data_IF_777685840698
#
_entry.id   IF_777685840698
#
_cell.length_a   1.000
_cell.length_b   1.000
_cell.length_c   1.000
_cell.angle_alpha   90.00
_cell.angle_beta   90.00
_cell.angle_gamma   90.00
#
_symmetry.space_group_name_H-M   'P 1'
#
loop_
_entity.id
_entity.type
_entity.pdbx_description
1 polymer ?
#
# COMPACT_ATOMS: atom_id res chain seq x y z
N UNK A 1 -4.01 -30.71 -2.46
CA UNK A 1 -4.37 -29.61 -2.40
C UNK A 1 -2.77 -28.99 -2.80
N UNK A 2 -2.91 -27.84 -3.63
CA UNK A 2 -1.49 -26.61 -3.28
C UNK A 2 -2.41 -25.51 -3.38
N UNK A 3 -1.67 -24.90 -1.93
CA UNK A 3 -1.68 -23.17 -1.52
C UNK A 3 -0.31 -22.46 -1.81
N UNK A 4 -0.25 -21.25 -2.73
CA UNK A 4 0.35 -20.61 -2.95
C UNK A 4 0.48 -19.10 -2.41
N UNK A 5 1.26 -18.56 -1.87
CA UNK A 5 0.91 -17.27 -0.80
C UNK A 5 1.97 -16.80 -2.41
N UNK A 6 1.56 -15.44 -2.46
CA UNK A 6 2.45 -14.48 -3.63
C UNK A 6 2.37 -13.00 -1.94
N UNK A 7 3.67 -13.00 -2.10
CA UNK A 7 3.68 -11.62 -1.03
C UNK A 7 4.45 -10.84 -2.09
N UNK A 8 3.63 -9.34 -1.69
CA UNK A 8 4.87 -8.05 -2.05
C UNK A 8 4.75 -7.26 -1.09
N UNK A 9 6.16 -6.84 -0.87
CA UNK A 9 6.77 -6.46 -0.29
C UNK A 9 6.28 -4.76 -0.24
N UNK A 10 6.56 -4.57 -1.10
CA UNK A 10 6.70 -3.13 -1.10
C UNK A 10 4.80 -2.36 -0.73
N UNK A 11 3.94 -3.28 -0.96
CA UNK A 11 2.73 -2.90 -0.40
C UNK A 11 2.50 -3.68 0.74
N UNK A 12 3.43 -4.52 1.11
CA UNK A 12 3.16 -5.48 2.12
C UNK A 12 1.49 -6.61 2.39
N UNK A 13 1.73 -6.83 0.94
CA UNK A 13 -0.10 -7.39 0.41
C UNK A 13 0.43 -8.81 0.15
N UNK A 14 -0.49 -9.93 0.53
CA UNK A 14 -0.48 -11.18 0.66
C UNK A 14 -1.40 -11.53 -0.59
N UNK A 15 -1.50 -12.03 -1.69
CA UNK A 15 -2.74 -12.81 -2.11
C UNK A 15 -2.45 -14.38 -2.52
N UNK A 16 -3.31 -15.36 -2.78
CA UNK A 16 -3.17 -16.62 -2.74
C UNK A 16 -4.04 -17.12 -3.84
N UNK A 17 -3.07 -18.10 -4.38
CA UNK A 17 -3.52 -19.51 -5.66
C UNK A 17 -4.07 -20.61 -5.08
N UNK A 18 -5.13 -21.48 -4.97
CA UNK A 18 -5.28 -22.36 -4.68
C UNK A 18 -5.72 -23.25 -5.47
N UNK A 19 -5.01 -24.29 -5.61
CA UNK A 19 -5.36 -25.53 -6.59
C UNK A 19 -6.04 -26.80 -5.92
N UNK A 20 -6.74 -27.18 -6.66
CA UNK A 20 -7.26 -28.80 -6.22
C UNK A 20 -6.48 -29.11 -7.59
N UNK A 21 -5.59 -30.39 -7.12
CA UNK A 21 -4.66 -31.36 -7.82
C UNK A 21 -5.17 -32.31 -8.92
N UNK A 22 -6.41 -32.63 -7.77
CA UNK A 22 -7.33 -33.67 -8.87
C UNK A 22 -8.15 -33.33 -9.98
N UNK A 23 -8.44 -32.03 -9.87
CA UNK A 23 -9.62 -31.32 -10.68
C UNK A 23 -9.07 -30.82 -11.52
N UNK A 24 -7.61 -30.65 -11.60
CA UNK A 24 -6.78 -28.83 -11.90
C UNK A 24 -7.49 -27.67 -12.20
N UNK A 25 -8.31 -27.96 -11.05
CA UNK A 25 -9.17 -26.35 -11.02
C UNK A 25 -8.33 -25.19 -9.89
N UNK A 26 -8.64 -23.89 -10.17
CA UNK A 26 -7.75 -22.73 -9.18
C UNK A 26 -8.58 -21.81 -8.94
N UNK A 27 -8.32 -21.21 -7.85
CA UNK A 27 -9.02 -20.10 -7.46
C UNK A 27 -7.57 -19.11 -7.00
N UNK A 28 -8.17 -18.02 -7.53
CA UNK A 28 -7.03 -16.71 -6.86
C UNK A 28 -7.55 -15.83 -6.12
N UNK A 29 -6.78 -15.33 -5.02
CA UNK A 29 -7.71 -14.64 -3.85
C UNK A 29 -6.91 -13.08 -3.91
N UNK A 30 -7.65 -12.65 -4.20
CA UNK A 30 -7.01 -10.82 -3.74
C UNK A 30 -6.00 -10.69 -4.63
N UNK A 31 -6.07 -10.88 -6.31
CA UNK A 31 -4.77 -10.52 -6.99
C UNK A 31 -4.48 -9.26 -7.28
N UNK A 32 -2.87 -8.93 -7.40
CA UNK A 32 -2.14 -7.62 -8.24
C UNK A 32 -2.78 -7.55 -9.33
N UNK A 33 -2.62 -6.37 -10.06
CA UNK A 33 -2.80 -6.03 -11.43
C UNK A 33 -1.87 -6.63 -12.47
N UNK A 34 -1.31 -7.11 -11.72
CA UNK A 34 0.02 -7.89 -12.78
C UNK A 34 -0.20 -9.37 -12.12
N UNK A 35 -0.97 -9.68 -13.60
CA UNK A 35 -1.46 -10.58 -13.03
C UNK A 35 -1.13 -12.05 -13.66
N UNK A 36 0.29 -11.90 -14.53
CA UNK A 36 1.24 -13.03 -14.82
C UNK A 36 1.57 -13.75 -14.06
N UNK A 37 2.20 -13.73 -12.97
CA UNK A 37 2.15 -14.31 -11.78
C UNK A 37 1.28 -15.65 -11.45
N UNK A 38 0.33 -15.42 -11.44
CA UNK A 38 -0.86 -15.85 -11.73
C UNK A 38 -1.29 -16.92 -12.22
N UNK A 39 -0.91 -16.92 -13.53
CA UNK A 39 -0.93 -17.58 -14.95
C UNK A 39 -0.16 -18.04 -14.97
N UNK A 40 1.48 -17.79 -14.93
CA UNK A 40 2.61 -18.25 -14.68
C UNK A 40 2.24 -20.07 -13.54
N UNK A 41 2.35 -19.99 -12.23
CA UNK A 41 2.25 -20.55 -11.51
C UNK A 41 0.63 -21.24 -11.59
N UNK A 42 -0.40 -21.05 -11.90
CA UNK A 42 -1.68 -22.31 -12.62
C UNK A 42 -0.67 -22.86 -13.32
N UNK A 43 -0.20 -22.41 -14.52
CA UNK A 43 0.29 -23.01 -15.37
C UNK A 43 1.48 -24.39 -15.02
N UNK A 44 2.20 -24.05 -14.07
CA UNK A 44 3.36 -25.04 -13.34
C UNK A 44 2.16 -26.55 -12.64
N UNK A 45 1.41 -26.08 -12.59
CA UNK A 45 0.21 -27.33 -11.85
C UNK A 45 -1.12 -27.65 -12.92
N UNK A 46 -0.47 -27.15 -14.42
CA UNK A 46 -1.43 -27.72 -15.28
C UNK A 46 -3.01 -27.01 -14.96
N UNK A 47 -3.12 -26.19 -14.31
CA UNK A 47 -4.69 -25.85 -13.67
C UNK A 47 -5.13 -24.74 -14.03
N UNK A 48 -6.49 -24.67 -13.90
CA UNK A 48 -7.47 -23.33 -15.14
C UNK A 48 -8.12 -22.96 -13.77
N UNK A 49 -7.43 -21.78 -13.81
CA UNK A 49 -8.37 -20.54 -12.97
C UNK A 49 -9.69 -20.11 -13.20
N UNK A 50 -10.38 -20.74 -12.16
CA UNK A 50 -11.71 -20.69 -12.79
C UNK A 50 -12.74 -19.53 -11.92
N UNK A 51 -11.92 -19.40 -10.81
CA UNK A 51 -12.49 -17.72 -10.13
C UNK A 51 -11.39 -16.79 -9.54
N UNK A 52 -12.11 -16.32 -9.19
CA UNK A 52 -11.17 -14.87 -8.67
C UNK A 52 -11.99 -14.39 -7.61
N UNK A 53 -11.88 -14.32 -6.49
CA UNK A 53 -12.13 -14.42 -5.24
C UNK A 53 -11.98 -12.49 -4.16
N UNK A 54 -12.94 -12.08 -4.47
CA UNK A 54 -11.96 -11.11 -3.30
C UNK A 54 -12.19 -11.11 -2.21
N UNK A 55 -11.85 -10.69 -1.32
CA UNK A 55 -11.80 -10.67 0.53
C UNK A 55 -13.07 -10.02 0.90
N UNK A 56 -12.61 -8.54 0.25
CA UNK A 56 -13.27 -7.23 0.01
C UNK A 56 -13.33 -5.86 -1.02
N UNK A 57 -13.68 -5.10 -0.67
CA UNK A 57 -12.92 -3.60 -1.59
C UNK A 57 -12.28 -3.32 -1.03
N UNK A 58 -10.41 -3.64 -1.92
CA UNK A 58 -9.03 -3.00 -1.10
C UNK A 58 -9.30 -1.59 -1.56
N UNK A 59 -8.53 -0.76 -0.38
CA UNK A 59 -8.31 0.24 -0.67
C UNK A 59 -7.15 0.80 -0.72
N UNK A 60 -6.12 0.09 -0.60
CA UNK A 60 -4.61 0.05 -0.49
C UNK A 60 -3.90 -0.12 -1.62
N UNK A 61 -4.88 -0.91 -2.58
CA UNK A 61 -4.72 -0.97 -3.71
C UNK A 61 -5.47 -1.53 -4.12
N UNK A 62 -5.08 -1.38 -5.86
CA UNK A 62 -6.15 -2.02 -6.85
C UNK A 62 -5.97 -3.59 -7.57
N UNK A 63 -7.12 -4.43 -7.24
CA UNK A 63 -7.28 -5.85 -7.43
C UNK A 63 -6.89 -5.90 -8.93
N UNK A 64 -6.64 -6.85 -9.01
CA UNK A 64 -6.47 -7.54 -10.21
C UNK A 64 -7.37 -8.79 -10.71
N UNK A 65 -8.49 -8.18 -10.26
CA UNK A 65 -9.85 -9.21 -10.69
C UNK A 65 -10.31 -8.90 -11.96
N UNK A 66 -10.42 -7.30 -12.45
CA UNK A 66 -10.63 -7.48 -14.10
C UNK A 66 -9.75 -8.45 -15.11
N UNK A 67 -8.54 -7.78 -15.01
CA UNK A 67 -7.42 -7.83 -15.44
C UNK A 67 -7.06 -9.88 -15.73
N UNK A 68 -7.36 -10.31 -14.11
CA UNK A 68 -7.11 -11.75 -14.36
C UNK A 68 -8.73 -12.77 -15.16
N UNK A 69 -9.74 -12.30 -14.83
CA UNK A 69 -11.13 -12.58 -15.46
C UNK A 69 -10.91 -12.36 -16.90
N UNK A 70 -10.45 -11.21 -17.59
CA UNK A 70 -10.03 -10.82 -19.00
C UNK A 70 -9.05 -12.10 -19.45
N UNK A 71 -8.16 -12.09 -18.74
CA UNK A 71 -6.94 -13.28 -19.29
C UNK A 71 -7.29 -15.07 -19.50
N UNK A 72 -8.45 -15.24 -18.47
CA UNK A 72 -8.80 -16.92 -17.88
C UNK A 72 -10.21 -16.72 -18.41
N UNK A 73 -11.05 -15.76 -18.57
CA UNK A 73 -12.69 -16.15 -18.52
C UNK A 73 -12.90 -16.84 -17.20
N UNK A 74 -11.93 -16.26 -16.24
CA UNK A 74 -12.59 -16.56 -14.74
C UNK A 74 -13.52 -15.74 -13.97
N UNK A 75 -14.45 -16.24 -13.19
CA UNK A 75 -15.42 -15.84 -12.61
C UNK A 75 -14.91 -14.40 -11.65
N UNK A 76 -15.82 -13.60 -11.16
CA UNK A 76 -15.57 -12.52 -10.63
C UNK A 76 -16.42 -12.88 -9.24
N UNK A 77 -15.92 -13.08 -8.03
CA UNK A 77 -17.12 -13.09 -6.92
C UNK A 77 -16.11 -12.23 -5.44
N UNK A 78 -17.60 -12.11 -4.65
CA UNK A 78 -17.04 -11.23 -3.42
C UNK A 78 -18.21 -11.86 -2.63
N UNK A 79 -18.37 -11.70 -1.41
CA UNK A 79 -19.55 -11.78 -0.38
C UNK A 79 -20.53 -11.37 -0.83
N UNK A 80 -21.55 -11.70 -0.36
CA UNK A 80 -23.19 -11.22 -1.10
C UNK A 80 -23.52 -9.73 -0.35
N UNK A 81 -22.50 -9.23 0.45
CA UNK A 81 -22.89 -7.94 0.93
C UNK A 81 -22.01 -6.74 -0.12
N UNK A 82 -21.37 -7.24 -1.04
CA UNK A 82 -20.76 -6.19 -1.68
C UNK A 82 -21.90 -6.17 -2.92
N UNK A 83 -21.04 -4.68 -3.40
CA UNK A 83 -22.01 -3.89 -4.12
C UNK A 83 -21.09 -3.40 -5.73
N UNK A 84 -20.79 -4.60 -6.36
CA UNK A 84 -19.78 -4.27 -7.57
C UNK A 84 -20.58 -3.94 -8.93
N UNK A 85 -19.87 -2.88 -9.61
CA UNK A 85 -20.82 -2.28 -10.90
C UNK A 85 -20.41 -3.48 -11.71
N UNK A 86 -19.78 -4.58 -11.84
CA UNK A 86 -19.70 -5.29 -12.57
C UNK A 86 -20.28 -6.63 -12.70
N UNK A 87 -20.09 -7.85 -13.35
CA UNK A 87 -21.13 -9.30 -13.06
C UNK A 87 -19.77 -9.86 -12.36
N UNK A 88 -20.36 -9.85 -11.49
CA UNK A 88 -19.93 -10.88 -9.81
C UNK A 88 -21.21 -12.03 -9.40
N UNK A 89 -20.55 -13.26 -9.46
CA UNK A 89 -20.62 -13.98 -8.32
C UNK A 89 -20.52 -13.39 -6.47
N UNK A 90 -21.73 -13.83 -6.15
CA UNK A 90 -22.23 -13.23 -5.17
C UNK A 90 -22.10 -14.39 -3.76
N UNK A 91 -21.59 -14.65 -3.11
CA UNK A 91 -21.78 -15.56 -2.13
C UNK A 91 -22.36 -15.22 -0.82
N UNK A 92 -23.30 -16.15 -0.18
CA UNK A 92 -24.01 -16.23 1.20
C UNK A 92 -22.99 -16.55 2.06
N UNK A 93 -23.05 -16.10 3.34
CA UNK A 93 -22.80 -16.57 4.37
C UNK A 93 -22.46 -18.05 4.62
N UNK A 94 -21.69 -18.68 4.90
CA UNK A 94 -21.89 -20.10 5.33
C UNK A 94 -21.91 -20.98 3.63
N UNK A 95 -21.95 -20.46 2.64
CA UNK A 95 -22.19 -21.02 1.58
C UNK A 95 -20.77 -21.75 0.73
N UNK A 96 -20.68 -22.78 0.43
CA UNK A 96 -19.71 -23.64 0.08
C UNK A 96 -18.99 -23.67 -1.49
N UNK A 97 -18.21 -23.60 -1.68
CA UNK A 97 -17.64 -23.56 -3.45
C UNK A 97 -16.42 -25.06 -3.62
N UNK A 98 -17.20 -25.53 -4.66
CA UNK A 98 -15.89 -26.60 -4.30
C UNK A 98 -15.27 -27.18 -5.86
N UNK A 99 -13.82 -27.10 -5.74
CA UNK A 99 -13.08 -27.32 -6.52
C UNK A 99 -12.28 -28.56 -7.34
N UNK A 100 -13.54 -29.51 -6.64
CA UNK A 100 -13.55 -31.26 -6.68
C UNK A 100 -12.96 -31.36 -5.16
N UNK A 101 -12.03 -32.12 -4.83
CA UNK A 101 -11.53 -32.61 -3.37
C UNK A 101 -11.53 -31.53 -2.90
N UNK A 102 -10.82 -30.20 -2.93
CA UNK A 102 -10.56 -29.24 -2.49
C UNK A 102 -12.17 -27.85 -2.17
N UNK A 103 -12.54 -28.11 -0.96
CA UNK A 103 -13.56 -26.54 -0.24
C UNK A 103 -13.29 -25.42 0.08
N UNK A 104 -14.19 -24.59 -0.36
CA UNK A 104 -14.13 -23.25 -0.13
C UNK A 104 -14.91 -22.75 0.53
N UNK A 105 -15.23 -22.54 2.31
CA UNK A 105 -15.99 -21.93 2.82
C UNK A 105 -16.36 -20.87 3.10
N UNK A 106 -17.03 -19.56 2.79
CA UNK A 106 -16.96 -18.22 2.81
C UNK A 106 -18.04 -17.79 3.78
N UNK A 107 -17.65 -17.28 4.69
CA UNK A 107 -17.96 -16.39 5.88
C UNK A 107 -17.60 -14.96 6.12
N UNK A 108 -18.67 -14.25 6.21
CA UNK A 108 -19.31 -13.33 5.68
C UNK A 108 -18.42 -12.35 7.40
N UNK A 109 -17.20 -11.67 7.27
CA UNK A 109 -16.72 -11.11 8.91
C UNK A 109 -16.22 -9.38 8.42
N UNK A 110 -17.97 -8.55 8.41
CA UNK A 110 -17.79 -7.37 8.29
C UNK A 110 -16.94 -6.62 9.73
N UNK A 111 -16.44 -5.38 9.03
CA UNK A 111 -15.77 -4.79 10.35
C UNK A 111 -14.58 -3.83 9.88
N UNK A 112 -13.50 -4.52 9.23
CA UNK A 112 -12.61 -3.85 8.21
C UNK A 112 -13.77 -2.70 7.20
N UNK A 113 -14.41 -3.21 6.53
CA UNK A 113 -15.43 -3.12 5.63
C UNK A 113 -16.65 -3.99 5.63
N UNK A 114 -17.85 -3.41 5.49
CA UNK A 114 -19.35 -4.30 6.09
C UNK A 114 -19.17 -5.35 5.20
N UNK A 115 -18.49 -5.14 3.65
CA UNK A 115 -18.59 -6.55 2.76
C UNK A 115 -17.82 -7.72 3.13
N UNK A 116 -16.81 -7.36 3.75
CA UNK A 116 -15.52 -8.09 4.04
C UNK A 116 -16.14 -10.09 4.62
N UNK A 117 -15.08 -10.34 3.95
CA UNK A 117 -15.81 -11.83 4.00
C UNK A 117 -13.88 -12.63 4.27
N UNK A 118 -14.23 -13.44 4.77
CA UNK A 118 -12.86 -14.43 5.19
C UNK A 118 -13.30 -15.88 4.41
N UNK A 119 -12.75 -17.06 4.27
CA UNK A 119 -12.59 -17.82 2.98
C UNK A 119 -11.86 -19.08 3.88
N UNK A 120 -12.65 -20.30 4.67
CA UNK A 120 -12.07 -21.25 5.02
C UNK A 120 -11.71 -22.60 3.92
N UNK A 121 -10.35 -22.51 4.25
CA UNK A 121 -10.20 -23.85 3.11
C UNK A 121 -10.00 -25.02 3.75
N UNK A 122 -10.73 -26.25 3.01
CA UNK A 122 -10.69 -27.17 3.00
C UNK A 122 -9.80 -28.24 2.35
N UNK A 123 -9.00 -29.19 2.66
CA UNK A 123 -8.22 -30.08 1.68
C UNK A 123 -9.51 -31.25 1.39
N UNK A 124 -10.40 -31.73 2.15
CA UNK A 124 -10.92 -32.12 1.59
C UNK A 124 -12.17 -32.10 2.59
N UNK A 125 -13.52 -32.00 1.97
CA UNK A 125 -14.71 -31.56 3.00
C UNK A 125 -14.94 -32.67 4.61
N UNK A 126 -14.12 -34.19 4.56
CA UNK A 126 -14.23 -34.36 5.43
C UNK A 126 -13.24 -34.03 6.42
N UNK A 127 -12.68 -33.17 6.48
CA UNK A 127 -11.46 -33.29 7.65
C UNK A 127 -12.30 -32.51 8.80
N UNK A 128 -11.30 -33.17 9.78
CA UNK A 128 -12.08 -32.47 11.29
C UNK A 128 -11.38 -30.97 11.54
N UNK A 129 -10.13 -30.44 10.64
CA UNK A 129 -9.51 -29.37 11.17
C UNK A 129 -9.17 -28.88 9.42
N UNK A 130 -9.59 -27.95 9.29
CA UNK A 130 -9.33 -26.89 7.81
C UNK A 130 -8.07 -26.46 8.25
N UNK A 131 -7.57 -26.59 6.32
CA UNK A 131 -6.26 -26.33 6.22
C UNK A 131 -5.87 -25.14 6.70
N UNK A 132 -6.63 -24.04 6.36
CA UNK A 132 -6.28 -22.36 6.80
C UNK A 132 -7.57 -21.71 6.52
N UNK A 133 -7.86 -20.52 6.86
CA UNK A 133 -8.20 -19.72 6.89
C UNK A 133 -7.52 -18.52 5.78
N UNK A 134 -8.07 -17.81 5.07
CA UNK A 134 -8.31 -16.74 4.49
C UNK A 134 -8.46 -15.32 5.01
N UNK A 135 -8.21 -14.83 5.75
CA UNK A 135 -8.75 -13.54 6.67
C UNK A 135 -9.04 -12.41 6.09
N UNK A 136 -8.67 -11.79 5.10
CA UNK A 136 -8.48 -10.84 4.19
C UNK A 136 -7.93 -9.91 5.34
N UNK A 137 -8.46 -8.60 5.89
CA UNK A 137 -8.30 -7.71 6.30
C UNK A 137 -9.34 -7.74 7.75
N UNK A 138 -9.65 -8.84 8.19
CA UNK A 138 -10.18 -8.97 9.30
C UNK A 138 -9.43 -9.32 10.59
N UNK A 139 -8.89 -10.35 10.54
CA UNK A 139 -7.47 -10.66 11.14
C UNK A 139 -6.18 -10.82 10.83
N UNK A 140 -5.44 -9.99 10.95
CA UNK A 140 -3.71 -10.08 11.05
C UNK A 140 -2.77 -11.18 11.90
N UNK A 141 -1.57 -11.21 12.13
CA UNK A 141 -0.88 -11.88 13.02
C UNK A 141 -0.03 -10.62 13.63
N UNK A 142 -0.82 -10.66 14.93
CA UNK A 142 -0.57 -9.70 16.03
C UNK A 142 -1.75 -8.63 16.01
N UNK A 143 -2.27 -8.56 15.10
CA UNK A 143 -3.37 -7.25 14.89
C UNK A 143 -4.68 -7.61 14.47
N UNK A 144 -5.44 -7.06 14.22
CA UNK A 144 -6.71 -6.91 13.49
C UNK A 144 -6.83 -5.42 12.70
N UNK A 145 -7.55 -5.55 11.38
CA UNK A 145 -7.73 -4.83 10.41
C UNK A 145 -8.51 -3.51 11.11
N UNK A 146 -8.24 -2.44 10.70
CA UNK A 146 -8.73 -0.69 11.26
C UNK A 146 -10.20 -0.47 10.89
N UNK A 147 -11.37 -0.06 11.98
CA UNK A 147 -12.65 -0.29 11.32
C UNK A 147 -12.65 1.39 11.06
N UNK A 148 -11.97 1.70 10.41
CA UNK A 148 -11.95 3.60 10.65
C UNK A 148 -11.35 3.85 9.50
N UNK A 149 -11.49 3.11 8.33
CA UNK A 149 -10.95 3.78 6.85
C UNK A 149 -12.30 4.25 6.34
N UNK A 150 -13.37 3.63 6.21
CA UNK A 150 -14.77 4.01 5.80
C UNK A 150 -15.66 5.13 6.71
N UNK A 151 -15.14 5.68 7.57
CA UNK A 151 -15.62 7.31 7.80
C UNK A 151 -15.89 7.94 7.09
N UNK A 152 -15.48 8.19 5.91
CA UNK A 152 -15.71 9.33 5.14
C UNK A 152 -16.77 8.74 4.28
N UNK A 153 -17.11 7.61 4.09
CA UNK A 153 -18.31 7.30 3.52
C UNK A 153 -19.57 6.80 4.33
N UNK A 154 -19.58 7.58 5.09
CA UNK A 154 -20.68 7.19 5.89
C UNK A 154 -21.16 6.29 7.10
N UNK A 155 -19.95 5.33 7.26
CA UNK A 155 -19.96 4.63 8.69
C UNK A 155 -18.79 5.23 9.44
N UNK A 156 -19.71 5.16 10.90
CA UNK A 156 -18.56 5.57 11.87
C UNK A 156 -18.00 3.87 12.54
N UNK A 157 -17.02 4.46 12.92
CA UNK A 157 -15.63 3.87 13.18
C UNK A 157 -16.38 2.61 14.85
N UNK A 158 -17.27 3.11 15.57
CA UNK A 158 -17.79 2.46 16.25
C UNK A 158 -18.86 1.10 15.81
N UNK A 159 -19.40 1.49 14.50
CA UNK A 159 -19.81 0.44 14.31
C UNK A 159 -19.83 -0.23 13.49
N UNK A 160 -18.60 -0.01 12.89
CA UNK A 160 -17.80 -1.12 12.02
C UNK A 160 -16.30 -1.96 13.06
N UNK A 161 -16.19 -1.52 14.09
CA UNK A 161 -15.62 -1.84 15.40
C UNK A 161 -16.61 -2.69 15.88
N UNK A 162 -17.89 -2.77 16.23
CA UNK A 162 -18.56 -3.37 16.78
C UNK A 162 -19.06 -4.67 15.56
N UNK A 163 -18.85 -4.55 14.88
CA UNK A 163 -18.95 -5.81 13.61
C UNK A 163 -17.47 -6.87 13.67
N UNK A 164 -16.16 -6.08 13.48
CA UNK A 164 -15.10 -6.36 13.53
C UNK A 164 -15.22 -7.74 14.71
N UNK A 165 -15.49 -7.19 16.22
CA UNK A 165 -15.26 -7.63 17.12
C UNK A 165 -16.29 -9.03 16.92
N UNK A 166 -17.77 -8.88 17.09
CA UNK A 166 -18.52 -9.87 16.42
C UNK A 166 -17.80 -10.68 15.51
N UNK A 167 -17.08 -10.46 14.22
CA UNK A 167 -16.79 -11.12 13.13
C UNK A 167 -15.41 -12.26 13.93
N UNK A 168 -14.77 -11.22 14.56
CA UNK A 168 -13.66 -12.64 14.99
C UNK A 168 -14.14 -13.60 16.24
N UNK A 169 -15.07 -12.92 16.74
CA UNK A 169 -15.30 -13.82 18.01
C UNK A 169 -16.56 -14.96 17.66
N UNK A 170 -17.24 -15.12 16.87
CA UNK A 170 -18.46 -15.91 16.38
C UNK A 170 -18.27 -16.53 14.87
N UNK A 171 -17.20 -15.82 14.00
CA UNK A 171 -16.88 -16.64 12.84
C UNK A 171 -15.36 -17.14 12.46
N UNK A 172 -14.38 -16.51 13.07
CA UNK A 172 -12.80 -17.28 13.07
C UNK A 172 -12.44 -17.45 14.52
N UNK A 173 -12.79 -17.25 15.84
CA UNK A 173 -12.25 -17.93 16.60
C UNK A 173 -13.38 -19.16 17.22
N UNK A 174 -14.34 -19.66 16.48
CA UNK A 174 -15.18 -20.80 16.30
C UNK A 174 -14.29 -21.90 15.74
N UNK A 175 -13.14 -21.44 14.84
CA UNK A 175 -12.20 -22.52 14.11
C UNK A 175 -11.30 -23.09 15.18
N UNK A 176 -11.07 -24.66 15.08
CA UNK A 176 -9.99 -25.21 15.85
C UNK A 176 -8.58 -24.70 15.60
N UNK A 177 -8.21 -24.65 16.90
CA UNK A 177 -6.62 -24.02 17.39
C UNK A 177 -5.58 -23.98 16.30
N UNK A 178 -5.44 -25.32 15.65
CA UNK A 178 -4.52 -25.75 14.22
C UNK A 178 -4.90 -25.22 12.95
N UNK A 179 -6.42 -24.43 12.81
CA UNK A 179 -6.05 -24.13 11.45
C UNK A 179 -5.50 -22.75 11.28
N UNK A 180 -4.60 -22.75 9.85
CA UNK A 180 -3.50 -21.53 9.65
C UNK A 180 -4.43 -20.60 9.68
N UNK A 181 -3.98 -19.77 10.08
CA UNK A 181 -4.69 -17.71 9.62
C UNK A 181 -3.18 -17.63 8.69
N UNK A 182 -3.77 -17.13 7.37
CA UNK A 182 -3.29 -16.55 6.46
C UNK A 182 -4.23 -14.96 6.06
N UNK A 183 -3.58 -13.85 6.17
CA UNK A 183 -4.27 -12.64 6.24
C UNK A 183 -3.49 -12.33 4.82
N UNK A 184 -4.11 -11.09 4.12
CA UNK A 184 -3.99 -10.11 3.60
C UNK A 184 -3.12 -9.06 3.14
N UNK A 185 -2.68 -9.10 4.73
CA UNK A 185 -1.41 -7.55 4.31
C UNK A 185 -0.82 -8.36 6.01
N UNK A 186 1.21 -7.78 5.60
CA UNK A 186 2.16 -7.86 7.04
C UNK A 186 2.25 -6.73 7.13
N UNK A 187 3.35 -6.90 8.22
CA UNK A 187 4.04 -5.85 8.77
C UNK A 187 4.29 -4.65 7.77
N UNK A 188 3.95 -2.83 8.11
CA UNK A 188 4.27 -2.23 7.33
C UNK A 188 2.81 -1.53 6.17
N UNK A 189 1.79 -2.40 6.17
CA UNK A 189 0.71 -2.44 5.79
C UNK A 189 0.04 -0.71 6.42
N UNK A 190 -0.43 0.28 6.36
CA UNK A 190 -1.60 0.58 6.75
C UNK A 190 -2.90 0.50 7.22
N UNK A 191 -3.27 -0.67 7.25
CA UNK A 191 -5.03 -1.01 7.16
C UNK A 191 -4.70 -1.83 8.54
N UNK A 192 -3.25 -1.69 8.94
CA UNK A 192 -3.95 -1.77 10.92
C UNK A 192 -2.39 -1.40 11.32
N UNK A 193 -1.61 -1.42 12.94
CA UNK A 193 -0.96 -0.47 13.36
C UNK A 193 0.02 -1.51 14.03
N UNK A 194 0.12 -2.91 14.31
CA UNK A 194 0.81 -3.76 15.51
C UNK A 194 1.09 -5.13 14.10
N UNK A 195 1.32 -4.97 12.76
CA UNK A 195 1.67 -6.09 12.19
C UNK A 195 2.58 -6.76 12.12
N UNK A 196 2.86 -8.05 12.51
CA UNK A 196 3.82 -8.77 12.39
C UNK A 196 4.51 -9.23 11.51
N UNK A 197 5.86 -9.65 11.04
CA UNK A 197 6.77 -9.51 9.52
C UNK A 197 6.23 -11.25 9.94
N UNK A 198 5.96 -12.01 10.14
CA UNK A 198 4.97 -13.26 9.83
C UNK A 198 4.45 -13.39 8.69
N UNK A 199 3.85 -13.94 7.84
CA UNK A 199 2.82 -14.42 6.95
C UNK A 199 1.82 -15.23 6.98
N UNK A 200 1.86 -16.18 8.05
CA UNK A 200 1.33 -17.38 8.65
C UNK A 200 1.40 -17.67 10.30
N UNK A 201 0.03 -17.64 10.30
CA UNK A 201 0.35 -17.98 12.39
C UNK A 201 -0.77 -19.46 12.43
N UNK A 202 -1.11 -19.46 13.12
CA UNK A 202 -3.07 -20.51 13.87
C UNK A 202 -3.81 -19.54 14.52
N UNK A 203 -4.69 -19.90 14.27
CA UNK A 203 -5.72 -19.77 15.17
C UNK A 203 -6.11 -19.59 17.01
N UNK A 204 -5.12 -20.57 17.11
CA UNK A 204 -4.23 -21.43 18.41
C UNK A 204 -3.65 -20.17 19.33
N UNK A 205 -2.46 -20.02 18.26
CA UNK A 205 -1.51 -18.60 18.65
C UNK A 205 -2.00 -17.28 18.88
N UNK A 206 -3.20 -17.22 17.58
CA UNK A 206 -3.61 -15.38 17.21
C UNK A 206 -4.32 -15.27 19.48
N UNK A 207 -5.34 -16.17 19.04
CA UNK A 207 -5.88 -15.87 20.56
C UNK A 207 -5.23 -16.27 21.64
N UNK A 208 -3.89 -16.41 21.48
CA UNK A 208 -3.29 -16.14 23.01
C UNK A 208 -1.77 -15.25 23.00
N UNK A 209 -1.60 -14.47 21.78
CA UNK A 209 -1.09 -13.57 21.57
C UNK A 209 -1.53 -11.87 20.48
N UNK A 210 -2.27 -12.36 19.90
CA UNK A 210 -2.83 -10.81 19.34
C UNK A 210 -3.63 -10.24 20.63
N UNK A 211 -3.40 -9.16 20.82
CA UNK A 211 -3.19 -8.28 22.14
C UNK A 211 -5.01 -7.52 21.80
N UNK A 212 -5.68 -7.78 20.46
CA UNK A 212 -6.97 -7.61 20.25
C UNK A 212 -7.74 -8.33 20.76
N UNK A 213 -7.63 -9.70 20.34
CA UNK A 213 -8.38 -10.91 20.62
C UNK A 213 -8.28 -11.55 22.22
N UNK A 214 -7.48 -10.67 23.59
CA UNK A 214 -7.26 -10.90 24.49
C UNK A 214 -8.29 -9.98 24.92
N UNK A 215 -8.75 -8.70 24.59
CA UNK A 215 -9.93 -7.84 24.90
C UNK A 215 -11.30 -8.44 25.14
N UNK A 216 -11.97 -8.66 26.44
CA UNK A 216 -12.77 -9.80 26.20
C UNK A 216 -14.13 -8.95 26.34
N UNK A 217 -13.87 -7.19 26.05
CA UNK A 217 -15.27 -6.13 26.13
C UNK A 217 -15.37 -5.34 24.96
N UNK A 218 -16.37 -5.50 24.33
CA UNK A 218 -16.18 -4.86 22.88
C UNK A 218 -16.15 -3.28 22.55
N UNK A 219 -16.47 -2.46 23.88
CA UNK A 219 -16.43 -1.29 23.70
C UNK A 219 -14.45 -1.07 23.79
N UNK A 220 -14.20 -1.65 24.80
CA UNK A 220 -13.03 -1.63 25.53
C UNK A 220 -11.63 -2.05 23.84
N UNK A 221 -12.46 -3.15 23.26
CA UNK A 221 -11.52 -3.50 21.78
C UNK A 221 -12.19 -2.42 21.07
N UNK A 222 -13.16 -1.70 20.80
CA UNK A 222 -13.29 -0.36 19.56
C UNK A 222 -12.30 0.63 20.25
N UNK A 223 -12.22 1.09 21.48
CA UNK A 223 -11.30 2.00 21.82
C UNK A 223 -10.00 1.98 21.45
N UNK A 224 -9.18 0.26 22.21
CA UNK A 224 -8.00 0.37 21.53
C UNK A 224 -7.55 0.26 20.11
N UNK A 225 -8.36 -0.15 19.25
CA UNK A 225 -8.15 -1.06 17.95
C UNK A 225 -8.26 0.50 16.74
N UNK A 226 -9.29 1.60 17.61
CA UNK A 226 -8.93 2.54 16.98
C UNK A 226 -8.18 3.63 17.29
N UNK A 227 -7.77 4.14 18.44
CA UNK A 227 -6.47 4.29 18.80
C UNK A 227 -5.97 4.12 18.18
N UNK A 228 -4.71 5.57 17.60
CA UNK A 228 -3.55 5.71 17.07
C UNK A 228 -3.03 5.35 16.03
N UNK A 229 -4.32 5.32 15.20
CA UNK A 229 -4.36 4.56 13.85
C UNK A 229 -3.85 6.07 12.96
N UNK A 230 -2.84 5.61 11.96
CA UNK A 230 -2.15 6.57 11.22
C UNK A 230 -3.12 6.94 10.00
N UNK A 231 -3.32 8.41 9.88
CA UNK A 231 -3.79 8.51 8.59
C UNK A 231 -4.22 7.63 7.29
N UNK A 232 -5.59 7.43 6.80
CA UNK A 232 -5.54 7.14 6.00
C UNK A 232 -5.09 7.89 4.94
N UNK A 233 -3.68 6.63 3.38
CA UNK A 233 -3.51 7.63 2.00
C UNK A 233 -4.84 7.93 1.36
N UNK A 234 -3.93 9.12 1.07
CA UNK A 234 -5.24 10.19 -0.02
C UNK A 234 -5.82 9.08 -0.99
N UNK A 235 -5.00 8.27 -1.49
CA UNK A 235 -5.60 6.98 -2.57
C UNK A 235 -6.65 6.12 -1.97
N UNK A 236 -6.71 5.64 -0.88
CA UNK A 236 -7.75 4.21 -0.31
C UNK A 236 -8.87 4.95 -0.73
N UNK A 237 -9.66 5.91 -0.45
CA UNK A 237 -11.03 5.97 -0.70
C UNK A 237 -11.05 6.12 -2.69
N UNK A 238 -10.12 6.24 -3.63
CA UNK A 238 -10.22 6.43 -4.97
C UNK A 238 -10.19 5.02 -5.15
N UNK A 239 -9.22 3.92 -4.59
CA UNK A 239 -8.96 2.61 -4.63
C UNK A 239 -9.94 1.81 -4.07
N UNK A 240 -10.65 2.11 -3.33
CA UNK A 240 -11.71 1.45 -3.04
C UNK A 240 -12.96 1.66 -3.66
N UNK A 241 -12.97 3.08 -4.32
CA UNK A 241 -14.37 3.39 -5.35
C UNK A 241 -13.80 2.68 -6.12
N UNK A 242 -13.05 2.43 -6.98
CA UNK A 242 -12.43 2.05 -8.29
C UNK A 242 -12.49 0.44 -8.28
N UNK A 243 -12.56 -0.16 -7.61
CA UNK A 243 -12.24 -1.44 -7.39
C UNK A 243 -13.64 -2.34 -7.04
N UNK A 244 -14.54 -1.08 -7.00
CA UNK A 244 -16.17 -1.48 -7.23
C UNK A 244 -16.70 -1.12 -8.78
N UNK A 245 -15.62 -0.75 -9.37
CA UNK A 245 -16.22 -0.43 -10.98
C UNK A 245 -15.56 -0.80 -11.92
N UNK A 246 -16.37 -0.98 -13.40
CA UNK A 246 -14.95 -0.91 -14.46
C UNK A 246 -14.14 -0.07 -14.93
N UNK A 247 -12.93 -0.51 -15.68
CA UNK A 247 -12.23 0.24 -15.35
C UNK A 247 -11.02 0.10 -16.43
N UNK A 248 -10.08 0.55 -17.63
CA UNK A 248 -9.25 0.06 -18.22
C UNK A 248 -8.64 -0.67 -17.60
N UNK A 249 -8.50 -2.03 -18.35
CA UNK A 249 -7.60 -3.17 -18.00
C UNK A 249 -5.86 -2.26 -18.06
N UNK A 250 -4.84 -2.50 -17.23
CA UNK A 250 -3.42 -2.86 -17.31
C UNK A 250 -2.94 -3.62 -18.14
N UNK A 251 -2.07 -3.51 -18.90
CA UNK A 251 -1.19 -3.88 -20.07
C UNK A 251 0.15 -3.99 -19.42
N UNK A 252 0.30 -4.63 -18.69
CA UNK A 252 1.79 -4.85 -17.91
C UNK A 252 3.03 -5.39 -18.44
N UNK A 253 2.70 -5.23 -20.41
CA UNK A 253 3.83 -6.08 -20.82
C UNK A 253 4.29 -4.68 -21.50
N UNK A 254 3.10 -3.57 -21.48
CA UNK A 254 3.49 -1.87 -22.18
C UNK A 254 4.20 -1.15 -21.23
N UNK A 255 5.20 -0.84 -21.88
CA UNK A 255 6.20 0.08 -21.54
C UNK A 255 5.09 1.63 -21.80
N UNK A 256 5.87 2.69 -20.95
CA UNK A 256 5.13 3.77 -21.20
C UNK A 256 6.12 4.60 -22.25
N UNK A 257 5.86 5.46 -23.44
CA UNK A 257 6.22 6.47 -24.60
C UNK A 257 7.24 6.98 -23.68
N UNK A 258 8.47 6.84 -24.42
CA UNK A 258 9.79 7.50 -24.33
C UNK A 258 9.25 9.15 -24.76
N UNK A 259 9.53 9.70 -24.19
CA UNK A 259 9.44 11.46 -24.14
C UNK A 259 11.00 12.44 -24.36
N UNK A 260 11.04 13.13 -24.81
CA UNK A 260 11.81 14.30 -24.96
C UNK A 260 11.75 14.76 -23.68
N UNK A 261 12.81 15.92 -23.54
CA UNK A 261 13.34 16.45 -22.56
C UNK A 261 12.02 17.89 -22.75
N UNK A 262 12.19 18.25 -24.10
CA UNK A 262 11.11 19.33 -24.53
C UNK A 262 9.73 19.07 -23.98
N UNK A 263 9.25 17.82 -24.70
CA UNK A 263 8.02 17.62 -24.48
C UNK A 263 7.87 17.37 -23.01
N UNK A 264 8.83 16.54 -22.34
CA UNK A 264 8.50 16.64 -20.23
C UNK A 264 8.48 18.15 -20.04
N UNK A 265 9.19 19.16 -20.01
CA UNK A 265 9.10 20.40 -19.99
C UNK A 265 7.91 21.30 -20.37
N UNK A 266 7.57 20.86 -21.90
CA UNK A 266 6.50 20.96 -21.69
C UNK A 266 5.01 20.38 -20.75
N UNK A 267 5.15 19.38 -20.43
CA UNK A 267 4.21 19.04 -19.94
C UNK A 267 3.73 19.72 -18.35
N UNK A 268 5.33 19.66 -17.59
CA UNK A 268 5.63 20.33 -16.54
C UNK A 268 5.24 21.79 -16.12
N UNK A 269 4.49 22.49 -17.35
CA UNK A 269 4.07 23.78 -17.30
C UNK A 269 3.05 23.89 -17.05
N UNK A 270 2.81 22.32 -17.84
CA UNK A 270 0.72 22.43 -17.40
C UNK A 270 0.32 21.87 -16.04
N UNK A 271 1.35 21.29 -15.97
CA UNK A 271 0.86 20.91 -14.18
C UNK A 271 1.05 19.34 -13.94
N UNK A 272 1.70 18.88 -15.30
CA UNK A 272 2.22 16.99 -14.55
C UNK A 272 3.36 17.14 -14.06
N UNK A 273 2.85 16.63 -12.88
CA UNK A 273 4.04 16.19 -12.10
C UNK A 273 4.90 15.17 -12.92
N UNK A 274 6.29 15.43 -12.43
CA UNK A 274 7.54 14.61 -12.62
C UNK A 274 8.08 13.73 -11.48
N UNK A 275 8.15 12.53 -11.39
CA UNK A 275 8.62 11.56 -10.82
C UNK A 275 10.20 10.50 -10.89
N UNK A 276 11.22 11.36 -10.30
CA UNK A 276 12.33 10.75 -10.91
C UNK A 276 12.56 9.85 -9.43
N UNK A 277 12.70 8.64 -10.12
CA UNK A 277 12.82 6.94 -9.33
C UNK A 277 14.07 6.59 -8.94
N UNK A 278 15.21 7.20 -9.14
CA UNK A 278 16.66 6.80 -8.54
C UNK A 278 16.52 7.33 -7.06
N UNK A 279 17.77 6.49 -6.78
CA UNK A 279 17.81 6.97 -5.03
C UNK A 279 18.52 8.12 -4.61
N UNK A 280 17.99 8.49 -3.77
CA UNK A 280 18.40 9.71 -3.28
C UNK A 280 19.13 10.68 -3.11
N UNK A 281 20.36 9.95 -3.42
CA UNK A 281 21.93 10.56 -3.93
C UNK A 281 22.07 10.66 -5.14
N UNK A 282 21.84 9.83 -5.85
CA UNK A 282 22.25 10.52 -7.11
C UNK A 282 20.74 11.36 -7.87
N UNK A 283 19.79 11.87 -7.15
CA UNK A 283 19.03 12.90 -7.70
C UNK A 283 19.53 13.78 -7.05
N UNK A 284 20.14 14.06 -6.22
CA UNK A 284 20.55 15.00 -4.99
C UNK A 284 22.31 15.67 -5.75
N UNK A 285 22.60 14.87 -6.60
CA UNK A 285 23.76 14.97 -7.50
C UNK A 285 22.91 15.66 -9.02
N UNK A 286 22.12 15.64 -9.45
CA UNK A 286 21.22 16.12 -10.84
C UNK A 286 19.96 15.39 -10.88
N UNK A 287 19.13 16.43 -11.22
CA UNK A 287 17.90 15.67 -11.49
C UNK A 287 17.07 16.80 -12.24
N UNK A 288 15.66 16.40 -13.03
CA UNK A 288 15.03 17.36 -13.98
C UNK A 288 14.75 18.22 -12.85
N UNK A 289 14.56 19.77 -13.05
CA UNK A 289 14.11 20.92 -12.05
C UNK A 289 12.79 20.76 -11.65
N UNK A 290 12.22 20.65 -10.77
CA UNK A 290 10.78 20.82 -10.12
C UNK A 290 10.60 19.26 -10.03
N UNK A 291 11.17 18.07 -10.33
CA UNK A 291 11.14 16.60 -10.41
C UNK A 291 10.70 16.48 -8.78
N UNK A 292 9.88 15.00 -8.16
CA UNK A 292 9.56 14.52 -6.99
C UNK A 292 11.14 13.43 -6.97
N UNK A 293 11.17 13.24 -6.12
CA UNK A 293 12.19 12.15 -6.06
C UNK A 293 11.60 10.60 -5.10
N UNK A 294 11.63 9.69 -5.77
CA UNK A 294 10.33 8.79 -5.25
C UNK A 294 11.34 7.57 -5.47
N UNK A 295 12.72 7.32 -4.72
CA UNK A 295 13.27 6.23 -5.15
C UNK A 295 12.89 4.63 -5.67
N UNK A 296 12.79 3.96 -6.61
CA UNK A 296 11.84 2.76 -7.41
C UNK A 296 11.95 1.83 -5.82
N UNK A 297 13.24 1.44 -5.60
CA UNK A 297 13.53 0.47 -4.15
C UNK A 297 12.50 0.91 -3.25
N UNK A 298 12.08 0.11 -2.42
CA UNK A 298 11.06 -0.03 -1.57
C UNK A 298 9.80 0.25 -1.63
N UNK A 299 8.92 1.38 -0.86
CA UNK A 299 7.55 1.55 -1.32
C UNK A 299 7.20 2.75 -1.66
N UNK A 300 8.14 2.62 -3.45
CA UNK A 300 7.43 3.82 -4.45
C UNK A 300 6.31 3.92 -4.44
N UNK A 301 5.54 3.17 -4.83
CA UNK A 301 4.27 3.42 -4.85
C UNK A 301 3.42 4.45 -4.10
N UNK A 302 3.47 3.52 -3.02
CA UNK A 302 2.78 3.99 -1.70
C UNK A 302 3.27 5.52 -1.27
N UNK A 303 4.50 5.89 -1.58
CA UNK A 303 5.26 7.13 -1.04
C UNK A 303 4.76 8.20 -2.35
N UNK A 304 4.50 7.96 -3.43
CA UNK A 304 4.17 8.56 -4.36
C UNK A 304 2.35 8.52 -4.42
N UNK A 305 1.92 7.83 -4.00
CA UNK A 305 0.55 8.18 -3.53
C UNK A 305 0.44 9.16 -2.32
N UNK A 306 1.34 9.00 -1.61
CA UNK A 306 1.11 10.45 -0.48
C UNK A 306 1.82 11.84 -0.91
N UNK A 307 2.10 11.61 -1.95
CA UNK A 307 2.77 13.42 -2.52
C UNK A 307 1.89 13.65 -3.70
N UNK A 308 1.49 12.93 -4.68
CA UNK A 308 0.75 12.95 -5.74
C UNK A 308 -0.92 12.20 -5.78
N UNK A 309 -1.82 13.29 -6.21
CA UNK A 309 -2.88 12.83 -6.26
C UNK A 309 -3.41 11.94 -7.25
N UNK A 310 -4.42 10.72 -7.23
CA UNK A 310 -4.55 9.60 -8.03
C UNK A 310 -5.03 9.96 -9.15
N UNK A 311 -5.58 11.20 -9.66
CA UNK A 311 -6.20 12.00 -11.18
C UNK A 311 -5.06 12.73 -11.39
N UNK A 312 -3.68 12.90 -10.66
CA UNK A 312 -2.51 13.36 -11.50
C UNK A 312 -2.17 12.87 -12.80
N UNK A 313 -1.66 13.73 -13.95
CA UNK A 313 -0.33 12.77 -14.51
C UNK A 313 0.48 13.01 -14.25
N UNK A 314 1.27 11.78 -14.71
CA UNK A 314 2.38 11.70 -14.31
C UNK A 314 3.62 11.47 -15.05
N UNK A 315 4.38 11.67 -15.34
CA UNK A 315 6.05 11.08 -15.90
C UNK A 315 7.06 10.88 -15.18
N UNK A 316 7.45 9.18 -15.42
CA UNK A 316 8.43 8.29 -14.36
C UNK A 316 10.19 9.01 -15.16
N UNK A 317 10.60 9.78 -14.59
CA UNK A 317 12.24 9.64 -14.60
C UNK A 317 12.97 8.47 -14.68
N UNK A 318 13.31 7.57 -14.82
CA UNK A 318 14.23 6.67 -14.62
C UNK A 318 15.67 6.62 -15.75
N UNK A 319 16.40 5.37 -14.78
CA UNK A 319 17.41 4.34 -15.89
C UNK A 319 16.69 3.80 -16.87
N UNK A 320 16.72 3.61 -18.08
CA UNK A 320 16.70 2.79 -18.96
C UNK A 320 16.31 0.79 -19.00
N UNK A 321 15.07 0.74 -19.31
CA UNK A 321 14.59 -0.53 -18.60
C UNK A 321 13.77 -0.69 -17.09
N UNK A 322 13.90 0.28 -16.35
CA UNK A 322 13.08 0.55 -15.33
C UNK A 322 12.09 1.11 -15.67
N UNK A 323 11.68 1.43 -17.00
CA UNK A 323 10.21 2.74 -17.18
C UNK A 323 9.12 1.37 -16.94
N UNK A 324 9.28 0.65 -17.07
CA UNK A 324 7.92 -0.37 -17.22
C UNK A 324 7.57 -1.12 -15.56
N UNK A 325 8.37 -1.35 -15.27
CA UNK A 325 8.34 -1.41 -13.72
C UNK A 325 7.58 -0.55 -12.78
N UNK A 326 8.49 1.02 -12.95
CA UNK A 326 7.80 2.11 -12.34
C UNK A 326 6.60 2.32 -12.99
N UNK A 327 5.98 2.17 -14.00
CA UNK A 327 4.73 2.25 -14.17
C UNK A 327 3.65 0.95 -13.84
N UNK A 328 4.12 -0.11 -13.92
CA UNK A 328 3.15 -1.76 -13.14
C UNK A 328 2.90 -1.31 -11.58
N UNK A 329 4.01 -0.65 -11.21
CA UNK A 329 3.81 -0.25 -9.68
C UNK A 329 3.38 0.84 -9.40
N UNK A 330 2.96 1.58 -10.08
CA UNK A 330 2.01 2.75 -9.75
C UNK A 330 1.01 2.65 -9.92
N UNK A 331 0.47 1.80 -11.23
CA UNK A 331 -1.18 0.72 -11.37
C UNK A 331 -1.27 -0.17 -10.63
N UNK A 332 -0.30 -0.56 -9.54
CA UNK A 332 -1.07 -1.14 -8.44
C UNK A 332 -1.91 -0.71 -7.18
N UNK A 333 -1.55 0.99 -7.39
CA UNK A 333 -2.32 1.79 -6.45
C UNK A 333 -2.86 2.78 -7.42
N UNK A 334 -3.33 1.90 -8.68
CA UNK A 334 -4.64 3.14 -9.32
C UNK A 334 -4.04 4.39 -10.58
N UNK A 335 -2.95 4.47 -10.02
CA UNK A 335 -1.90 5.37 -10.99
C UNK A 335 -2.19 5.25 -12.52
N UNK A 336 -3.03 5.19 -13.24
CA UNK A 336 -2.84 5.05 -14.80
C UNK A 336 -2.69 5.93 -15.40
N UNK A 337 -2.78 7.04 -15.42
CA UNK A 337 -2.33 8.43 -16.01
C UNK A 337 -0.57 8.57 -16.32
N UNK A 338 0.22 7.64 -16.44
CA UNK A 338 1.20 8.11 -16.82
C UNK A 338 1.77 8.23 -17.94
N UNK A 339 1.76 8.98 -18.76
CA UNK A 339 1.82 10.26 -19.77
C UNK A 339 2.87 9.39 -20.54
N UNK A 340 4.25 8.87 -19.82
CA UNK A 340 5.34 8.35 -20.21
C UNK A 340 6.49 8.89 -19.54
N UNK A 341 7.98 8.68 -19.73
CA UNK A 341 9.34 8.36 -19.19
C UNK A 341 10.07 9.28 -19.74
N UNK A 342 10.99 9.99 -19.10
CA UNK A 342 12.37 10.16 -19.55
C UNK A 342 13.62 9.51 -19.13
N UNK A 343 14.31 8.86 -20.10
CA UNK A 343 15.64 8.68 -19.66
C UNK A 343 16.30 9.60 -18.69
N UNK A 344 17.17 9.04 -17.51
CA UNK A 344 17.70 10.01 -16.52
C UNK A 344 19.65 10.52 -17.47
N UNK A 345 19.57 9.52 -18.63
CA UNK A 345 20.70 10.05 -19.60
C UNK A 345 20.67 11.12 -20.78
N UNK A 346 19.55 11.19 -20.70
CA UNK A 346 19.09 12.64 -21.51
C UNK A 346 19.15 14.02 -20.93
N UNK A 347 18.81 13.72 -19.51
CA UNK A 347 19.25 15.10 -19.03
C UNK A 347 20.65 15.40 -19.01
N UNK A 348 21.72 14.82 -19.53
CA UNK A 348 23.25 15.25 -19.62
C UNK A 348 23.35 15.90 -20.31
N UNK A 349 22.67 16.30 -21.64
CA UNK A 349 22.57 16.96 -22.99
C UNK A 349 21.51 18.48 -22.66
N UNK A 350 20.91 18.68 -21.54
CA UNK A 350 20.46 19.64 -21.17
C UNK A 350 20.97 20.49 -19.47
N UNK A 351 22.02 20.66 -19.56
CA UNK A 351 22.20 21.12 -17.90
C UNK A 351 22.00 22.19 -17.32
N UNK A 352 21.29 23.50 -18.11
CA UNK A 352 20.23 24.24 -17.98
C UNK A 352 19.12 24.01 -16.87
N UNK A 353 18.50 22.88 -17.05
CA UNK A 353 17.03 22.15 -16.66
C UNK A 353 17.37 21.75 -15.46
N UNK A 354 18.99 21.23 -15.15
CA UNK A 354 19.32 20.35 -14.03
C UNK A 354 19.82 21.24 -12.71
N UNK A 355 18.48 20.43 -12.14
CA UNK A 355 19.05 21.49 -10.47
C UNK A 355 19.64 19.72 -9.76
N UNK A 356 20.33 21.01 -8.69
CA UNK A 356 21.59 19.69 -7.45
C UNK A 356 20.30 20.12 -6.07
N UNK A 357 20.45 18.54 -5.44
CA UNK A 357 19.89 18.85 -4.22
C UNK A 357 20.55 19.03 -2.74
N UNK A 358 20.64 19.28 -1.92
CA UNK A 358 21.31 19.58 -0.23
C UNK A 358 20.72 18.13 0.43
N UNK A 359 21.61 17.53 0.75
CA UNK A 359 21.89 16.31 2.01
C UNK A 359 22.87 16.61 3.01
N UNK A 360 22.55 17.41 4.02
CA UNK A 360 23.15 17.27 5.53
C UNK A 360 23.44 15.95 6.16
N UNK A 361 24.74 15.39 6.43
CA UNK A 361 25.18 15.05 7.14
C UNK A 361 24.69 15.08 8.42
N UNK A 362 24.51 14.76 9.65
CA UNK A 362 23.76 14.66 11.01
C UNK A 362 24.85 16.18 11.49
N UNK A 363 26.00 15.69 11.68
CA UNK A 363 27.15 17.16 12.19
C UNK A 363 26.97 18.43 11.55
N UNK A 364 26.36 18.43 9.94
CA UNK A 364 26.31 19.27 9.25
C UNK A 364 24.69 20.02 9.39
N UNK A 365 24.01 19.40 9.92
CA UNK A 365 22.46 19.70 9.80
C UNK A 365 22.77 20.70 11.44
N UNK A 366 23.48 20.06 12.42
CA UNK A 366 23.65 20.37 13.88
C UNK A 366 24.53 21.96 13.90
N UNK A 367 25.80 22.30 12.92
CA UNK A 367 27.00 23.49 12.55
C UNK A 367 25.78 23.57 11.75
N UNK A 368 24.51 23.85 10.87
CA UNK A 368 23.39 24.64 10.17
C UNK A 368 23.09 25.60 10.97
N UNK A 369 22.09 24.53 11.63
CA UNK A 369 21.12 24.91 13.48
C UNK A 369 21.72 26.07 13.79
N UNK A 370 22.73 25.76 14.13
CA UNK A 370 23.72 26.68 15.26
C UNK A 370 23.96 28.25 14.62
N UNK A 371 24.13 27.92 13.49
CA UNK A 371 24.56 29.33 12.43
C UNK A 371 23.17 30.49 11.81
N UNK A 372 21.90 29.63 11.83
CA UNK A 372 21.09 30.18 11.56
C UNK A 372 20.09 30.49 12.56
N UNK A 373 19.53 31.87 12.47
CA UNK A 373 18.31 31.91 13.18
C UNK A 373 17.53 31.77 12.53
N UNK A 374 16.68 31.67 11.50
CA UNK A 374 15.92 31.77 10.76
C UNK A 374 15.42 30.01 10.27
N UNK A 375 15.72 29.42 10.90
CA UNK A 375 16.22 28.07 10.13
C UNK A 375 14.74 26.90 10.23
N UNK A 376 13.77 26.65 9.38
CA UNK A 376 12.95 25.93 9.33
C UNK A 376 13.06 24.39 9.68
N UNK A 377 12.65 23.94 10.86
CA UNK A 377 13.01 22.42 10.69
C UNK A 377 11.47 21.67 10.75
N UNK A 378 11.47 20.77 9.39
CA UNK A 378 10.38 19.83 9.13
C UNK A 378 10.77 18.29 9.72
N UNK A 379 9.83 17.77 10.54
CA UNK A 379 9.86 16.49 10.76
C UNK A 379 8.71 16.04 10.25
N UNK A 380 9.21 15.01 9.06
CA UNK A 380 7.87 14.57 8.20
C UNK A 380 8.04 12.82 8.36
N UNK A 381 8.02 12.63 9.92
CA UNK A 381 7.12 11.38 10.28
C UNK A 381 5.78 11.37 10.68
N UNK A 382 5.15 10.15 10.81
CA UNK A 382 4.02 9.94 11.76
C UNK A 382 3.98 10.50 12.82
N UNK A 383 2.74 10.82 13.74
CA UNK A 383 2.41 11.45 14.59
C UNK A 383 2.75 10.12 15.82
N UNK A 384 2.72 9.24 15.44
CA UNK A 384 2.89 7.66 16.69
C UNK A 384 4.41 7.95 16.45
N UNK A 385 5.42 8.11 15.35
CA UNK A 385 6.49 8.29 16.05
C UNK A 385 7.27 9.32 16.23
N UNK A 386 6.41 10.36 16.23
CA UNK A 386 7.13 12.09 16.89
C UNK A 386 6.26 11.75 18.42
N UNK A 387 5.78 10.94 18.66
CA UNK A 387 5.65 10.60 20.40
C UNK A 387 6.35 10.11 21.13
N UNK A 388 7.17 9.31 20.13
CA UNK A 388 7.99 8.30 21.02
C UNK A 388 9.40 9.41 21.05
N UNK A 389 9.66 10.82 20.60
CA UNK A 389 10.69 11.54 20.67
C UNK A 389 10.75 12.55 19.21
N UNK A 390 10.99 13.44 19.17
CA UNK A 390 11.16 14.73 18.01
C UNK A 390 12.03 15.49 19.03
N UNK A 391 12.92 16.63 17.77
CA UNK A 391 13.54 17.80 17.73
C UNK A 391 12.25 18.81 18.34
N UNK A 392 12.64 19.35 19.83
CA UNK A 392 11.61 20.42 20.57
C UNK A 392 11.43 21.76 19.23
N UNK A 393 12.17 22.01 18.50
CA UNK A 393 11.78 23.13 17.32
C UNK A 393 11.31 22.57 15.87
N UNK A 394 11.17 21.53 15.70
CA UNK A 394 10.56 20.77 14.49
C UNK A 394 8.91 20.94 14.41
N UNK A 395 8.45 21.32 13.11
CA UNK A 395 6.91 21.38 13.24
C UNK A 395 7.16 20.27 12.58
N UNK A 396 6.05 19.37 12.97
CA UNK A 396 5.36 17.93 12.49
C UNK A 396 4.73 18.21 11.55
N UNK A 397 5.36 17.67 10.17
CA UNK A 397 3.68 17.36 8.68
C UNK A 397 3.94 16.01 8.51
N UNK A 398 3.67 15.13 9.02
CA UNK A 398 3.77 14.06 8.10
C UNK A 398 3.71 14.23 6.33
N UNK A 399 4.54 13.29 5.97
CA UNK A 399 4.39 13.19 4.47
C UNK A 399 2.96 13.19 3.46
N UNK A 400 2.56 12.71 4.14
CA UNK A 400 1.07 12.18 3.30
C UNK A 400 0.21 13.67 3.92
N UNK A 401 0.57 14.41 4.54
CA UNK A 401 0.16 16.01 4.77
C UNK A 401 0.96 17.07 3.89
N UNK A 402 2.02 17.09 3.75
CA UNK A 402 3.07 17.81 3.38
C UNK A 402 2.24 18.80 1.91
N UNK A 403 1.80 18.16 0.82
CA UNK A 403 1.18 19.30 -0.09
C UNK A 403 0.11 20.19 0.32
N UNK A 404 -0.62 19.47 1.51
CA UNK A 404 -1.34 20.37 2.07
C UNK A 404 -1.63 21.39 2.76
N UNK A 405 -0.12 21.11 3.37
CA UNK A 405 -0.11 22.32 4.52
C UNK A 405 1.68 22.93 4.45
N UNK A 406 1.53 23.03 3.24
CA UNK A 406 2.85 23.95 2.69
C UNK A 406 2.34 25.60 3.27
N UNK A 407 1.47 25.66 3.23
CA UNK A 407 1.19 27.35 3.56
C UNK A 407 1.75 27.42 5.56
N UNK A 408 2.24 25.96 5.87
CA UNK A 408 2.33 26.76 7.12
C UNK A 408 4.04 26.41 7.42
N UNK A 409 4.82 26.66 6.23
CA UNK A 409 6.37 27.02 5.78
C UNK A 409 6.24 28.37 4.88
N UNK A 410 7.27 28.92 5.34
CA UNK A 410 7.49 30.06 4.23
C UNK A 410 8.83 29.56 3.23
N UNK A 411 8.57 29.49 2.03
CA UNK A 411 9.81 29.12 1.04
C UNK A 411 11.04 29.83 1.20
N UNK A 412 10.63 31.16 1.66
CA UNK A 412 11.89 32.20 1.59
C UNK A 412 13.36 31.27 2.61
N UNK A 413 12.63 30.84 3.57
CA UNK A 413 13.30 30.58 5.04
C UNK A 413 13.94 29.26 4.50
N UNK A 414 15.54 29.35 4.69
CA UNK A 414 16.10 28.05 4.94
C UNK A 414 14.98 27.06 5.66
N UNK A 415 15.01 26.11 4.84
CA UNK A 415 14.41 24.81 5.59
C UNK A 415 14.92 23.45 5.53
N UNK A 416 15.39 22.69 6.77
CA UNK A 416 15.88 21.35 6.66
C UNK A 416 14.62 20.01 7.38
N UNK A 417 14.80 19.01 6.28
CA UNK A 417 13.54 18.17 6.71
C UNK A 417 14.61 16.67 7.10
N UNK A 418 13.93 15.77 8.29
CA UNK A 418 14.09 14.61 8.26
C UNK A 418 13.22 13.61 8.59
N UNK A 419 13.19 12.79 8.40
CA UNK A 419 12.51 11.67 8.83
C UNK A 419 13.13 10.61 9.66
N UNK A 420 12.27 9.22 9.79
CA UNK A 420 13.18 8.20 10.46
C UNK A 420 15.04 8.11 9.77
N UNK A 421 15.00 7.36 9.04
CA UNK A 421 16.11 6.88 7.98
C UNK A 421 16.43 7.57 7.07
N UNK A 422 16.07 8.61 6.81
CA UNK A 422 16.25 9.88 5.31
C UNK A 422 15.63 9.17 3.83
N UNK A 423 15.22 8.22 3.45
CA UNK A 423 13.86 8.35 2.43
C UNK A 423 12.66 9.40 2.54
N UNK A 424 11.40 9.18 3.41
CA UNK A 424 10.61 9.82 3.46
C UNK A 424 11.34 12.03 3.16
N UNK A 425 12.53 11.96 3.91
CA UNK A 425 12.76 13.53 3.91
C UNK A 425 13.44 13.97 2.49
N UNK A 426 13.95 13.00 1.81
CA UNK A 426 14.42 13.34 0.49
C UNK A 426 13.30 13.30 -0.30
N UNK A 427 12.33 12.87 -0.30
CA UNK A 427 11.33 13.14 -1.24
C UNK A 427 10.50 14.39 -0.85
N UNK A 428 10.23 14.67 0.63
CA UNK A 428 9.34 15.73 1.03
C UNK A 428 10.42 17.05 0.60
N UNK A 429 11.95 17.02 0.45
CA UNK A 429 12.70 18.36 0.41
C UNK A 429 12.49 18.24 -1.32
N UNK A 430 12.50 17.42 -2.08
CA UNK A 430 12.06 17.28 -3.53
C UNK A 430 10.85 18.02 -3.71
N UNK A 431 9.58 17.46 -3.05
CA UNK A 431 8.38 18.61 -3.18
C UNK A 431 8.22 20.02 -2.58
N UNK A 432 9.49 19.79 -1.63
CA UNK A 432 9.27 21.53 -1.22
C UNK A 432 10.01 22.07 -2.41
N UNK A 433 11.06 21.80 -2.94
CA UNK A 433 11.90 22.44 -4.01
C UNK A 433 11.04 22.87 -5.39
N UNK A 434 9.98 22.02 -5.59
CA UNK A 434 9.11 21.56 -6.70
C UNK A 434 8.15 22.80 -6.24
N UNK A 435 7.68 23.19 -4.98
CA UNK A 435 6.74 24.36 -4.84
C UNK A 435 7.54 25.60 -4.78
N UNK A 436 8.62 25.78 -4.93
CA UNK A 436 9.47 27.07 -4.31
C UNK A 436 10.32 27.34 -3.80
N UNK A 437 10.57 26.22 -2.79
CA UNK A 437 11.38 26.52 -1.36
C UNK A 437 12.59 26.61 -2.30
N UNK A 438 13.61 27.53 -1.43
CA UNK A 438 14.87 27.95 -2.71
C UNK A 438 16.13 27.40 -1.80
N UNK A 439 15.68 27.19 -0.40
CA UNK A 439 16.97 26.75 0.42
C UNK A 439 16.85 25.50 0.99
N UNK A 440 16.43 24.27 0.69
CA UNK A 440 15.80 23.24 1.36
C UNK A 440 17.07 21.85 1.48
N UNK A 441 17.36 21.37 2.83
CA UNK A 441 18.26 20.34 2.70
C UNK A 441 17.23 19.19 3.42
N UNK A 442 17.97 17.68 3.27
CA UNK A 442 17.24 16.88 3.75
C UNK A 442 18.42 16.51 4.52
N UNK A 443 18.19 15.33 5.62
CA UNK A 443 19.16 14.89 6.79
C UNK A 443 19.59 13.40 6.37
N UNK A 444 21.08 12.85 6.33
CA UNK A 444 21.40 11.69 5.83
C UNK A 444 20.90 11.14 7.04
N UNK A 445 20.58 9.52 7.49
CA UNK A 445 20.22 8.89 7.84
C UNK A 445 19.02 9.37 9.02
N UNK A 446 18.52 10.58 8.63
CA UNK A 446 17.67 11.12 9.43
C UNK A 446 17.25 11.29 11.11
N UNK A 447 16.34 11.30 11.39
CA UNK A 447 16.27 11.28 13.28
C UNK A 447 17.20 10.44 13.91
N UNK A 448 17.27 9.47 13.17
CA UNK A 448 18.39 8.42 14.12
C UNK A 448 19.69 9.14 13.76
N UNK A 449 20.41 9.36 12.93
CA UNK A 449 21.51 10.00 12.81
C UNK A 449 21.97 10.75 14.01
N UNK A 450 20.22 11.70 13.98
CA UNK A 450 20.69 12.85 14.75
C UNK A 450 20.68 12.73 16.10
N UNK A 451 20.14 11.47 16.57
CA UNK A 451 20.31 11.45 17.90
C UNK A 451 21.77 11.21 18.49
N UNK A 452 22.12 10.42 17.31
CA UNK A 452 24.13 9.49 17.07
C UNK A 452 24.95 10.58 17.29
N UNK A 453 24.86 11.40 17.18
CA UNK A 453 25.18 13.02 16.92
C UNK A 453 25.41 14.03 18.03
N UNK A 454 23.95 13.52 18.77
CA UNK A 454 23.76 14.58 20.01
C UNK A 454 24.92 13.83 21.13
#
# INVERSE_FOLDING_TARGET
>A
MILRQFYLDCLSQASYLIVDEDSHRAVVVDPTRDVQQYLDAAAEHGARIELVLETHFHADFLSGHLELAAATGAAIAYGSRANPQFEARLFSDGERHSLGTVELEIRHTPGHTPESISIVVWERPSDAVPYGVLTGDTMFIGDVGRPDLLVSVGHTSEQLGSMLYESLHTKLLTLPDATRVLPAHGAGSACGKNLSTETMSTIGEQRTTNYALLLSDAQTFIDVVTEGQPPAPAYFVYDATRNQQHRPLLDEHAAPTHLSIDDVLQHQRNGVIVVDTRDAQFFAAGHLTHSFNVGLQGRYAEYTGAVVAPTDQVIIVCEAGQELEAKVRLARIGYDNVLGWLSVEDLVSRPDVVSKGSRLTARQFSDRRNQLTEIQIVDVRNEGETNLGKLDTAVNIPIAQLSRRLGELSPSRPTVVYCAGGYRSSLAASVLRAHGFTDVSDVLGGYEAILQDS
#
